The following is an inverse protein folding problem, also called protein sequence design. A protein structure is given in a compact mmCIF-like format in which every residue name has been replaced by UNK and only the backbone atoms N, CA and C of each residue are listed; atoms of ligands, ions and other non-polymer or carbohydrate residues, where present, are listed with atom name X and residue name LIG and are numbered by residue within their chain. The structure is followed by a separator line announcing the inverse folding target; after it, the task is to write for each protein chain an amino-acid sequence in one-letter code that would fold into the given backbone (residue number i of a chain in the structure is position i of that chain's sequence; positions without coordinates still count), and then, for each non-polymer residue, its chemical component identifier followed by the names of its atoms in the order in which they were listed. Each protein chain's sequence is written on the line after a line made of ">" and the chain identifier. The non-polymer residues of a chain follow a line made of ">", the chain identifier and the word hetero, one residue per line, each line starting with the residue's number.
data_IF_843421047492
#
_entry.id   IF_843421047492
#
_cell.length_a   1.000
_cell.length_b   1.000
_cell.length_c   1.000
_cell.angle_alpha   90.00
_cell.angle_beta   90.00
_cell.angle_gamma   90.00
#
_symmetry.space_group_name_H-M   'P 1'
#
loop_
_entity.id
_entity.type
_entity.pdbx_description
1 polymer ?
#
# COMPACT_ATOMS: atom_id res chain seq x y z
N UNK A 1 -0.46 -9.09 -19.96
CA UNK A 1 0.27 -8.68 -18.36
C UNK A 1 -0.34 -7.91 -17.35
N UNK A 2 -1.50 -7.05 -17.78
CA UNK A 2 -2.34 -6.20 -16.58
C UNK A 2 -3.44 -7.39 -16.42
N UNK A 3 -3.83 -7.81 -17.66
CA UNK A 3 -5.02 -9.02 -17.66
C UNK A 3 -4.44 -10.62 -16.41
N UNK A 4 -3.18 -10.80 -16.82
CA UNK A 4 -2.78 -11.77 -16.28
C UNK A 4 -2.57 -11.53 -14.34
N UNK A 5 -1.90 -10.02 -14.12
CA UNK A 5 -1.74 -9.79 -12.78
C UNK A 5 -3.38 -9.67 -12.06
N UNK A 6 -4.36 -9.13 -13.01
CA UNK A 6 -5.68 -9.37 -12.18
C UNK A 6 -6.06 -11.10 -12.23
N UNK A 7 -6.03 -11.92 -12.95
CA UNK A 7 -6.40 -13.27 -12.79
C UNK A 7 -5.96 -13.78 -11.89
N UNK A 8 -4.25 -13.83 -11.63
CA UNK A 8 -3.24 -14.27 -9.76
C UNK A 8 -4.16 -13.87 -9.10
N UNK A 9 -4.33 -12.58 -8.88
CA UNK A 9 -4.96 -11.85 -7.70
C UNK A 9 -6.48 -13.17 -7.14
N UNK A 10 -7.12 -12.83 -8.52
CA UNK A 10 -8.63 -13.68 -8.43
C UNK A 10 -8.41 -14.74 -7.97
N UNK A 11 -7.66 -15.47 -8.52
CA UNK A 11 -7.59 -17.23 -8.33
C UNK A 11 -6.82 -17.01 -6.94
N UNK A 12 -5.92 -16.72 -6.36
CA UNK A 12 -4.98 -16.56 -5.38
C UNK A 12 -6.48 -16.53 -3.82
N UNK A 13 -7.32 -15.19 -4.44
CA UNK A 13 -8.44 -15.02 -3.23
C UNK A 13 -9.43 -16.18 -3.09
N UNK A 14 -9.60 -16.58 -4.44
CA UNK A 14 -10.62 -17.87 -4.42
C UNK A 14 -10.41 -19.31 -3.72
N UNK A 15 -9.13 -19.78 -4.24
CA UNK A 15 -8.50 -20.69 -3.57
C UNK A 15 -8.39 -21.19 -2.06
N UNK A 16 -7.84 -19.65 -1.44
CA UNK A 16 -7.61 -19.64 0.32
C UNK A 16 -8.84 -19.65 0.80
N UNK A 17 -10.33 -19.13 0.53
CA UNK A 17 -11.51 -19.28 0.59
C UNK A 17 -12.32 -20.59 0.79
N UNK A 18 -11.93 -21.20 -0.48
CA UNK A 18 -11.92 -22.79 -0.61
C UNK A 18 -11.23 -23.75 0.28
N UNK A 19 -10.13 -23.66 0.44
CA UNK A 19 -9.51 -24.42 1.69
C UNK A 19 -9.96 -23.82 3.16
N UNK A 20 -10.83 -22.62 3.35
CA UNK A 20 -11.09 -22.55 4.73
C UNK A 20 -12.72 -22.90 4.83
N UNK A 21 -13.08 -23.30 3.87
CA UNK A 21 -14.28 -23.82 3.34
C UNK A 21 -14.86 -25.26 4.03
N UNK A 22 -13.38 -26.26 3.61
CA UNK A 22 -13.60 -27.77 4.14
C UNK A 22 -13.70 -27.98 5.65
N UNK A 23 -13.15 -27.65 6.55
CA UNK A 23 -13.67 -28.24 7.85
C UNK A 23 -14.66 -28.65 8.03
N UNK A 24 -14.81 -29.45 8.32
CA UNK A 24 -16.10 -30.73 8.76
C UNK A 24 -17.22 -30.68 9.57
N UNK A 25 -18.39 -31.49 9.74
CA UNK A 25 -19.96 -31.58 10.01
C UNK A 25 -19.99 -32.00 11.11
N UNK A 26 -20.39 -30.35 12.28
CA UNK A 26 -21.24 -30.14 13.27
C UNK A 26 -20.94 -28.57 13.59
N UNK A 27 -22.34 -27.95 13.07
CA UNK A 27 -22.94 -26.56 14.02
C UNK A 27 -24.04 -26.73 13.39
N UNK A 28 -25.26 -27.63 13.92
CA UNK A 28 -26.59 -27.15 13.95
C UNK A 28 -27.17 -25.73 13.53
N UNK A 29 -27.33 -24.91 12.72
CA UNK A 29 -28.08 -23.37 12.77
C UNK A 29 -29.36 -23.56 12.39
N UNK A 30 -30.14 -23.64 13.39
CA UNK A 30 -32.00 -23.70 13.20
C UNK A 30 -32.08 -22.51 11.88
N UNK A 31 -32.46 -22.03 11.32
CA UNK A 31 -33.44 -21.07 10.91
C UNK A 31 -34.32 -21.04 10.67
N UNK A 32 -35.60 -19.74 11.27
CA UNK A 32 -36.49 -20.10 11.04
C UNK A 32 -37.08 -20.02 9.47
N UNK A 33 -38.74 -21.10 9.51
CA UNK A 33 -38.86 -20.83 7.86
C UNK A 33 -39.77 -19.60 7.36
N UNK A 34 -38.83 -19.21 6.59
CA UNK A 34 -39.49 -18.19 5.76
C UNK A 34 -38.98 -17.16 4.79
N UNK A 35 -37.17 -16.98 4.84
CA UNK A 35 -36.85 -16.22 3.65
C UNK A 35 -36.01 -17.17 2.60
N UNK A 36 -36.30 -16.69 1.11
CA UNK A 36 -35.71 -17.06 0.17
C UNK A 36 -34.58 -16.37 -0.13
N UNK A 37 -33.14 -16.89 -0.36
CA UNK A 37 -32.25 -16.44 -0.90
C UNK A 37 -32.15 -15.72 -2.42
N UNK A 38 -31.87 -14.15 -2.36
CA UNK A 38 -31.97 -13.18 -3.64
C UNK A 38 -30.02 -13.33 -3.60
N UNK A 39 -29.81 -14.07 -4.99
CA UNK A 39 -28.58 -13.81 -5.32
C UNK A 39 -28.72 -12.74 -6.67
N UNK A 40 -27.86 -11.22 -6.33
CA UNK A 40 -27.79 -10.59 -6.88
C UNK A 40 -26.56 -10.93 -8.15
N UNK A 41 -26.45 -10.98 -9.36
CA UNK A 41 -25.87 -11.51 -10.26
C UNK A 41 -25.44 -9.67 -11.26
N UNK A 42 -24.28 -8.86 -10.74
CA UNK A 42 -23.90 -7.80 -12.03
C UNK A 42 -22.96 -8.32 -12.79
N UNK A 43 -23.87 -8.54 -14.17
CA UNK A 43 -23.11 -8.61 -15.19
C UNK A 43 -23.00 -6.95 -15.84
N UNK A 44 -22.03 -6.58 -15.97
CA UNK A 44 -21.83 -5.85 -16.81
C UNK A 44 -21.41 -5.90 -18.31
N UNK A 45 -22.37 -5.18 -18.94
CA UNK A 45 -22.04 -5.54 -20.97
C UNK A 45 -22.25 -4.61 -21.30
N UNK A 46 -21.71 -4.31 -22.51
CA UNK A 46 -21.80 -3.13 -23.57
C UNK A 46 -22.95 -3.12 -24.22
N UNK A 47 -23.86 -1.98 -23.82
CA UNK A 47 -25.05 -1.84 -25.03
C UNK A 47 -24.42 -0.96 -26.16
N UNK A 48 -23.96 -1.44 -27.30
CA UNK A 48 -23.63 -0.58 -28.56
C UNK A 48 -25.44 -0.11 -28.78
N UNK A 49 -25.70 0.92 -29.25
CA UNK A 49 -26.84 1.47 -29.75
C UNK A 49 -26.37 2.75 -30.29
N UNK A 50 -26.37 2.26 -32.42
CA UNK A 50 -25.47 2.95 -32.85
C UNK A 50 -26.60 4.17 -33.26
N UNK A 51 -26.94 5.41 -32.80
CA UNK A 51 -26.90 7.00 -33.40
C UNK A 51 -26.27 7.29 -34.07
N UNK A 52 -26.47 7.43 -35.48
CA UNK A 52 -25.60 8.31 -36.36
C UNK A 52 -26.14 9.49 -36.11
N UNK A 53 -24.93 10.13 -35.61
CA UNK A 53 -24.69 11.73 -35.80
C UNK A 53 -23.81 12.34 -34.40
N UNK A 54 -23.96 11.60 -32.89
CA UNK A 54 -23.05 12.59 -32.36
C UNK A 54 -22.02 11.55 -31.27
N UNK A 55 -21.03 11.15 -31.45
CA UNK A 55 -20.21 10.43 -30.71
C UNK A 55 -19.62 10.32 -28.47
N UNK A 56 -21.27 10.22 -28.45
CA UNK A 56 -20.56 10.44 -27.22
C UNK A 56 -21.39 8.88 -26.64
N UNK A 57 -20.39 8.10 -25.96
CA UNK A 57 -20.43 6.71 -25.38
C UNK A 57 -21.57 6.92 -23.59
N UNK A 58 -22.39 6.56 -23.80
CA UNK A 58 -23.21 6.89 -22.27
C UNK A 58 -22.57 5.54 -21.93
N UNK A 59 -22.91 5.44 -20.36
CA UNK A 59 -22.91 4.60 -19.70
C UNK A 59 -23.82 4.14 -18.94
N UNK A 60 -24.29 2.99 -18.93
CA UNK A 60 -25.61 2.75 -18.24
C UNK A 60 -25.42 1.77 -17.41
N UNK A 61 -25.82 1.19 -16.30
CA UNK A 61 -26.25 0.72 -15.13
C UNK A 61 -27.10 0.13 -15.42
N UNK A 62 -27.64 -1.47 -15.75
CA UNK A 62 -28.68 -2.26 -15.45
C UNK A 62 -28.86 -3.22 -14.78
N UNK A 63 -29.85 -3.42 -13.45
CA UNK A 63 -30.32 -3.71 -12.51
C UNK A 63 -30.81 -4.32 -12.60
N UNK A 64 -30.64 -5.97 -12.68
CA UNK A 64 -31.84 -6.80 -12.86
C UNK A 64 -31.99 -7.95 -11.45
N UNK A 65 -33.29 -8.06 -10.73
CA UNK A 65 -33.23 -8.94 -9.88
C UNK A 65 -34.12 -9.67 -10.55
N UNK A 66 -33.82 -11.20 -9.99
CA UNK A 66 -34.07 -12.45 -10.62
C UNK A 66 -34.13 -13.12 -8.96
N UNK A 67 -35.46 -13.61 -9.24
CA UNK A 67 -36.29 -14.64 -7.76
C UNK A 67 -35.69 -15.82 -8.46
N UNK A 68 -35.15 -16.85 -8.07
CA UNK A 68 -35.34 -18.55 -7.70
C UNK A 68 -36.59 -18.77 -6.87
N UNK A 69 -37.37 -19.06 -7.91
CA UNK A 69 -38.43 -20.44 -7.51
C UNK A 69 -37.96 -21.71 -7.08
N UNK A 70 -37.81 -22.60 -6.06
CA UNK A 70 -37.09 -23.92 -6.00
C UNK A 70 -38.84 -24.85 -6.26
N UNK A 71 -38.58 -25.48 -7.77
CA UNK A 71 -39.27 -26.43 -8.20
C UNK A 71 -38.77 -26.65 -9.58
N UNK A 72 -38.50 -28.07 -10.13
CA UNK A 72 -38.13 -28.88 -11.57
C UNK A 72 -39.05 -29.03 -12.37
N UNK A 73 -40.10 -28.09 -12.98
CA UNK A 73 -41.09 -28.58 -14.13
C UNK A 73 -40.80 -27.28 -15.18
N UNK A 74 -40.34 -28.02 -16.26
CA UNK A 74 -40.55 -27.73 -17.69
C UNK A 74 -40.52 -26.19 -18.01
N UNK A 75 -39.69 -25.77 -18.99
CA UNK A 75 -39.56 -24.41 -19.20
C UNK A 75 -40.43 -24.53 -20.22
N UNK A 76 -42.01 -23.63 -20.32
CA UNK A 76 -42.19 -23.01 -21.66
C UNK A 76 -43.36 -21.54 -21.09
N UNK A 77 -42.67 -20.29 -20.84
CA UNK A 77 -43.59 -19.53 -20.42
C UNK A 77 -42.72 -18.08 -20.60
N UNK A 78 -43.09 -17.07 -21.02
CA UNK A 78 -42.82 -15.69 -21.80
C UNK A 78 -42.75 -14.71 -20.39
N UNK A 79 -41.91 -14.23 -20.04
CA UNK A 79 -41.66 -13.44 -18.90
C UNK A 79 -41.98 -12.20 -19.54
N UNK A 80 -42.95 -11.48 -19.39
CA UNK A 80 -43.42 -9.98 -19.24
C UNK A 80 -43.01 -8.95 -18.14
N UNK A 81 -42.56 -8.08 -18.80
CA UNK A 81 -41.48 -7.67 -18.63
C UNK A 81 -42.51 -5.73 -18.13
N UNK A 82 -42.47 -5.43 -17.42
CA UNK A 82 -43.04 -4.55 -17.07
C UNK A 82 -42.22 -3.09 -16.61
N UNK A 83 -41.93 -2.56 -17.79
CA UNK A 83 -40.97 -1.43 -18.13
C UNK A 83 -41.29 -0.04 -17.53
N UNK A 84 -40.79 0.42 -16.37
CA UNK A 84 -40.69 1.63 -15.93
C UNK A 84 -39.95 2.53 -17.15
N UNK A 85 -41.03 3.86 -17.80
CA UNK A 85 -40.61 4.62 -18.26
C UNK A 85 -39.54 5.85 -17.78
N UNK A 86 -38.52 6.07 -18.27
CA UNK A 86 -37.68 7.03 -17.96
C UNK A 86 -38.44 8.54 -18.59
N UNK A 87 -38.09 9.35 -17.12
CA UNK A 87 -38.51 10.75 -17.93
C UNK A 87 -37.78 11.27 -19.09
N UNK A 88 -39.11 11.89 -19.97
CA UNK A 88 -38.46 12.40 -21.35
C UNK A 88 -37.71 13.80 -21.02
N UNK A 89 -36.53 14.62 -21.30
CA UNK A 89 -36.50 15.65 -21.42
C UNK A 89 -36.82 16.47 -22.79
N UNK A 90 -37.58 16.86 -22.97
CA UNK A 90 -37.77 18.01 -24.00
C UNK A 90 -37.19 19.29 -23.97
N UNK A 91 -36.74 18.87 -25.15
CA UNK A 91 -35.43 19.83 -25.67
C UNK A 91 -36.62 20.96 -26.32
N UNK A 92 -36.80 22.15 -25.84
CA UNK A 92 -37.32 23.25 -26.45
C UNK A 92 -36.78 23.94 -27.67
N UNK A 93 -36.38 23.84 -28.77
CA UNK A 93 -36.22 25.04 -29.79
C UNK A 93 -37.15 26.37 -30.36
N UNK A 94 -36.40 27.68 -30.18
CA UNK A 94 -37.30 28.03 -30.71
C UNK A 94 -37.50 28.57 -32.23
N UNK A 95 -38.96 28.58 -32.85
CA UNK A 95 -38.54 29.71 -33.82
C UNK A 95 -39.71 30.08 -33.73
N UNK A 96 -39.68 31.39 -34.13
CA UNK A 96 -40.26 32.29 -34.25
C UNK A 96 -41.74 33.48 -33.59
N UNK A 97 -41.51 34.49 -33.60
CA UNK A 97 -42.51 35.85 -33.57
C UNK A 97 -43.95 35.20 -33.33
N UNK A 98 -44.56 35.31 -32.09
CA UNK A 98 -45.34 36.80 -31.78
C UNK A 98 -45.44 37.20 -30.09
N UNK A 99 -45.52 38.34 -30.21
CA UNK A 99 -45.75 39.08 -28.61
C UNK A 99 -47.86 38.11 -28.42
N UNK A 100 -47.65 38.06 -27.08
CA UNK A 100 -48.62 38.05 -26.19
C UNK A 100 -48.43 38.26 -24.69
N UNK A 101 -49.46 39.08 -24.00
CA UNK A 101 -48.99 39.67 -22.54
C UNK A 101 -48.78 38.97 -21.55
N UNK A 102 -47.87 39.54 -20.26
CA UNK A 102 -47.64 39.01 -18.87
C UNK A 102 -49.23 39.43 -18.58
N UNK A 103 -49.59 38.25 -17.60
CA UNK A 103 -50.21 39.11 -16.34
C UNK A 103 -50.57 37.12 -15.64
N UNK A 104 -50.00 37.23 -14.27
CA UNK A 104 -49.85 36.33 -13.03
C UNK A 104 -48.81 35.74 -12.25
N UNK A 105 -48.62 36.84 -11.29
CA UNK A 105 -47.96 36.19 -10.10
C UNK A 105 -49.10 35.18 -9.56
N UNK A 106 -48.28 34.29 -9.58
CA UNK A 106 -48.81 33.16 -8.36
C UNK A 106 -47.97 33.10 -7.56
N UNK A 107 -47.90 33.59 -6.22
CA UNK A 107 -47.77 33.37 -5.13
C UNK A 107 -48.06 32.78 -4.10
N UNK A 108 -47.55 31.21 -4.04
CA UNK A 108 -47.93 29.69 -3.09
C UNK A 108 -46.70 30.25 -1.57
N UNK A 109 -47.88 30.66 -0.78
CA UNK A 109 -47.42 30.77 0.28
C UNK A 109 -47.76 29.41 1.05
N UNK A 110 -46.87 28.55 1.11
CA UNK A 110 -47.05 26.95 2.28
C UNK A 110 -46.08 26.66 2.22
N UNK A 111 -45.93 26.08 3.88
CA UNK A 111 -44.59 25.88 4.52
C UNK A 111 -44.45 23.98 4.02
N UNK A 112 -43.17 24.54 2.51
CA UNK A 112 -43.09 23.14 2.12
C UNK A 112 -42.36 22.27 3.54
N UNK A 113 -43.09 20.97 3.77
CA UNK A 113 -43.09 19.66 4.30
C UNK A 113 -41.69 19.35 3.56
N UNK A 114 -40.23 19.98 4.24
CA UNK A 114 -38.84 19.09 4.13
C UNK A 114 -39.26 17.26 4.25
N UNK A 115 -39.91 16.57 3.54
CA UNK A 115 -40.03 15.25 3.67
C UNK A 115 -38.34 14.54 3.58
N UNK A 116 -37.45 14.71 5.03
CA UNK A 116 -36.38 13.93 4.84
C UNK A 116 -36.26 12.39 4.69
N UNK A 117 -36.36 11.81 3.66
CA UNK A 117 -35.40 10.70 3.24
C UNK A 117 -34.58 10.23 3.97
N UNK A 118 -35.13 9.83 5.20
CA UNK A 118 -34.16 9.07 6.07
C UNK A 118 -34.30 7.64 5.38
N UNK A 119 -33.11 7.27 4.52
CA UNK A 119 -32.73 5.85 3.83
C UNK A 119 -32.46 5.18 5.10
N UNK A 120 -33.39 4.53 6.13
CA UNK A 120 -32.69 3.67 7.06
C UNK A 120 -32.08 2.18 6.42
N UNK A 121 -30.76 2.58 6.34
CA UNK A 121 -30.24 0.83 5.85
C UNK A 121 -30.22 -0.06 6.87
N UNK A 122 -30.75 -1.02 6.50
CA UNK A 122 -30.97 -2.18 6.94
C UNK A 122 -29.46 -2.64 7.66
N UNK A 123 -29.92 -3.29 8.97
CA UNK A 123 -28.18 -3.53 10.08
C UNK A 123 -27.60 -4.58 8.83
N UNK A 124 -28.14 -5.37 8.42
CA UNK A 124 -27.64 -6.43 7.31
C UNK A 124 -26.80 -5.93 6.38
N UNK A 125 -27.34 -4.51 6.09
CA UNK A 125 -26.43 -3.92 4.78
C UNK A 125 -25.46 -3.26 5.45
N UNK A 126 -25.64 -2.55 6.90
CA UNK A 126 -24.16 -1.82 7.42
C UNK A 126 -23.14 -2.81 7.92
N UNK A 127 -23.61 -4.01 8.24
CA UNK A 127 -22.98 -5.05 8.43
C UNK A 127 -22.01 -5.67 6.70
N UNK A 128 -22.36 -6.04 5.79
CA UNK A 128 -22.01 -6.02 5.15
C UNK A 128 -20.84 -4.77 4.36
N UNK A 129 -21.41 -3.83 4.55
CA UNK A 129 -20.59 -2.41 4.24
C UNK A 129 -19.29 -2.87 4.86
N UNK A 130 -19.38 -2.57 6.47
CA UNK A 130 -18.78 -3.14 7.43
C UNK A 130 -17.69 -4.19 7.12
N UNK A 131 -18.06 -4.88 7.06
CA UNK A 131 -17.09 -6.16 6.39
C UNK A 131 -16.39 -6.01 4.76
N UNK A 132 -16.92 -5.68 4.08
CA UNK A 132 -16.46 -5.08 2.58
C UNK A 132 -15.60 -3.68 3.12
N UNK A 133 -15.85 -3.19 4.27
CA UNK A 133 -14.84 -2.45 4.29
C UNK A 133 -13.66 -2.98 5.37
N UNK A 134 -13.92 -3.91 6.20
CA UNK A 134 -12.90 -4.67 6.86
C UNK A 134 -11.68 -5.30 5.38
N UNK A 135 -12.28 -5.90 4.42
CA UNK A 135 -11.52 -6.49 3.49
C UNK A 135 -10.93 -5.84 2.61
N UNK A 136 -11.36 -4.18 2.51
CA UNK A 136 -10.66 -3.34 1.66
C UNK A 136 -10.07 -2.58 2.77
N UNK A 137 -10.24 -2.72 4.12
CA UNK A 137 -9.12 -2.05 5.07
C UNK A 137 -7.88 -2.65 5.23
N UNK A 138 -6.74 -2.11 4.56
CA UNK A 138 -5.60 -2.19 4.34
C UNK A 138 -5.44 -3.01 6.25
N UNK A 139 -4.75 -3.64 6.29
CA UNK A 139 -4.43 -3.96 7.75
C UNK A 139 -3.90 -2.67 8.61
N UNK A 140 -4.05 -3.05 9.87
CA UNK A 140 -4.33 -1.46 10.78
C UNK A 140 -2.86 -1.84 12.36
N UNK A 141 -2.35 -1.49 12.23
CA UNK A 141 -1.45 -1.87 13.30
C UNK A 141 -2.16 -1.30 14.61
N UNK A 142 -2.32 -2.53 15.82
CA UNK A 142 -3.35 -2.03 16.73
C UNK A 142 -2.59 -2.10 18.10
N UNK A 143 -1.46 -2.19 18.07
CA UNK A 143 -0.50 -2.30 19.33
C UNK A 143 -0.28 -0.73 19.98
N UNK A 144 -0.50 -0.50 20.99
CA UNK A 144 -0.70 0.36 22.25
C UNK A 144 0.41 0.68 22.39
N UNK A 145 1.90 -0.34 22.10
CA UNK A 145 2.86 0.31 22.99
C UNK A 145 3.57 1.03 22.79
N UNK A 146 4.11 2.03 23.97
CA UNK A 146 4.68 3.24 24.05
C UNK A 146 5.94 2.86 24.09
N UNK A 147 6.76 4.11 23.72
CA UNK A 147 8.02 4.16 23.44
C UNK A 147 8.77 5.35 23.59
N UNK A 148 8.64 5.51 25.25
CA UNK A 148 9.46 6.62 26.13
C UNK A 148 10.88 5.85 26.01
N UNK A 149 11.69 6.85 25.82
CA UNK A 149 13.06 6.48 25.75
C UNK A 149 13.70 5.82 24.99
N UNK A 150 13.09 4.90 23.51
CA UNK A 150 13.29 4.81 22.42
C UNK A 150 13.64 5.56 21.49
N UNK A 151 14.55 4.97 20.72
CA UNK A 151 15.41 5.95 19.93
C UNK A 151 15.12 5.19 17.83
N UNK A 152 14.36 6.10 16.98
CA UNK A 152 14.24 5.64 15.89
C UNK A 152 14.89 6.26 14.71
N UNK A 153 15.89 5.73 13.55
CA UNK A 153 15.44 6.42 12.56
C UNK A 153 15.09 5.86 11.55
N UNK A 154 14.38 6.98 10.78
CA UNK A 154 13.40 6.75 9.63
C UNK A 154 14.01 7.00 8.40
N UNK A 155 14.43 6.44 7.16
CA UNK A 155 14.98 7.00 5.79
C UNK A 155 13.84 7.45 5.17
N UNK A 156 14.09 8.69 4.47
CA UNK A 156 12.90 9.15 3.65
C UNK A 156 11.82 9.50 4.09
N UNK A 157 12.07 10.41 5.66
CA UNK A 157 10.67 10.63 6.37
C UNK A 157 10.36 12.03 5.99
N UNK A 158 10.67 12.41 5.20
CA UNK A 158 10.34 14.43 4.88
C UNK A 158 8.87 14.29 4.24
N UNK A 159 8.16 12.80 4.11
CA UNK A 159 7.15 12.67 3.27
C UNK A 159 6.63 11.31 3.30
N UNK A 160 5.22 11.11 2.52
CA UNK A 160 4.85 9.87 2.26
C UNK A 160 4.31 8.87 3.59
N UNK A 161 4.95 7.54 3.45
CA UNK A 161 4.73 6.58 4.33
C UNK A 161 6.23 7.10 5.39
N UNK A 162 7.20 7.41 5.40
CA UNK A 162 8.33 8.07 5.97
C UNK A 162 7.96 8.98 7.13
N UNK A 163 7.36 9.97 6.56
CA UNK A 163 6.45 10.66 7.58
C UNK A 163 5.84 10.31 8.54
N UNK A 164 4.71 9.52 7.99
CA UNK A 164 3.53 9.32 8.67
C UNK A 164 3.97 8.01 9.53
N UNK A 165 4.84 7.39 9.51
CA UNK A 165 5.85 6.20 10.31
C UNK A 165 6.36 6.77 11.33
N UNK A 166 7.23 8.09 11.06
CA UNK A 166 7.72 8.83 12.11
C UNK A 166 6.98 9.73 13.40
N UNK A 167 5.98 10.17 12.37
CA UNK A 167 4.53 10.84 13.19
C UNK A 167 4.42 9.55 13.83
N UNK A 168 3.94 8.64 13.56
CA UNK A 168 3.25 7.81 14.53
C UNK A 168 4.59 7.46 15.72
N UNK A 169 5.53 6.74 15.69
CA UNK A 169 6.79 6.64 16.83
C UNK A 169 6.58 7.79 17.53
N UNK A 170 6.76 8.78 16.53
CA UNK A 170 7.16 10.46 17.65
C UNK A 170 6.00 10.41 19.00
N UNK A 171 4.28 10.12 18.02
CA UNK A 171 3.36 10.30 19.08
C UNK A 171 3.04 9.18 20.24
N UNK A 172 4.05 8.19 20.19
CA UNK A 172 4.05 7.11 21.46
C UNK A 172 5.71 7.92 22.15
N UNK A 173 6.01 8.80 22.15
CA UNK A 173 7.31 9.53 22.87
C UNK A 173 8.61 9.02 22.66
N UNK A 174 8.88 8.51 21.36
CA UNK A 174 10.31 7.85 20.92
C UNK A 174 10.68 8.93 20.60
N UNK A 175 11.99 9.11 20.40
CA UNK A 175 13.29 10.04 19.78
C UNK A 175 13.29 9.81 18.06
N UNK A 176 12.78 10.51 17.28
CA UNK A 176 12.67 9.99 15.93
C UNK A 176 13.45 10.69 15.37
N UNK A 177 14.81 10.40 14.88
CA UNK A 177 15.83 10.91 13.47
C UNK A 177 14.95 10.76 12.27
N UNK A 178 14.66 11.71 11.85
CA UNK A 178 13.97 11.83 9.98
C UNK A 178 15.50 12.01 9.47
N UNK A 179 15.94 11.06 9.09
CA UNK A 179 16.82 10.67 7.42
C UNK A 179 16.33 11.33 6.25
N UNK A 180 16.49 12.46 5.80
CA UNK A 180 16.52 12.51 4.77
C UNK A 180 17.65 13.67 3.92
N UNK A 181 17.53 13.47 2.07
CA UNK A 181 18.26 14.28 1.27
C UNK A 181 18.17 15.88 1.88
N UNK A 182 16.83 16.21 1.70
CA UNK A 182 16.20 17.63 1.69
C UNK A 182 16.30 17.88 3.61
N UNK A 183 17.28 18.56 4.15
CA UNK A 183 16.94 19.44 5.19
C UNK A 183 15.97 20.52 5.51
N UNK A 184 15.48 21.00 4.30
CA UNK A 184 14.89 22.03 4.68
C UNK A 184 13.50 21.63 5.09
N UNK A 185 12.55 20.57 4.00
CA UNK A 185 11.85 19.94 3.89
C UNK A 185 11.34 18.80 5.40
N UNK A 186 12.48 18.73 5.10
CA UNK A 186 13.01 17.80 6.76
C UNK A 186 12.68 18.37 7.77
N UNK A 187 12.89 19.98 8.20
CA UNK A 187 12.95 20.63 8.93
C UNK A 187 11.20 20.99 9.22
N UNK A 188 10.73 21.56 8.03
CA UNK A 188 9.49 21.75 8.02
C UNK A 188 8.63 20.45 8.83
N UNK A 189 8.83 19.42 8.54
CA UNK A 189 8.25 18.34 8.67
C UNK A 189 7.92 17.88 10.28
N UNK A 190 9.46 17.91 10.43
CA UNK A 190 9.94 17.79 12.11
C UNK A 190 9.08 18.88 12.73
N UNK A 191 9.02 20.01 12.81
CA UNK A 191 8.47 21.09 12.85
C UNK A 191 6.76 21.00 13.16
N UNK A 192 6.18 20.40 12.40
CA UNK A 192 4.80 19.79 11.82
C UNK A 192 4.61 18.53 12.71
N UNK A 193 5.42 17.74 12.85
CA UNK A 193 4.98 16.51 13.86
C UNK A 193 5.45 16.81 15.48
N UNK A 194 6.38 17.71 15.76
CA UNK A 194 6.24 18.09 17.18
C UNK A 194 5.28 18.66 17.47
N UNK A 195 4.77 19.82 16.44
CA UNK A 195 3.12 20.52 17.19
C UNK A 195 1.86 19.44 16.75
N UNK A 196 2.20 18.63 16.10
CA UNK A 196 1.01 17.48 16.14
C UNK A 196 1.28 16.43 17.39
N UNK A 197 2.32 16.53 17.92
CA UNK A 197 1.96 15.41 18.87
C UNK A 197 3.11 15.75 20.16
N UNK A 198 3.37 16.44 20.71
CA UNK A 198 3.76 17.53 21.53
C UNK A 198 5.02 17.23 21.87
N UNK A 199 6.06 15.69 20.83
CA UNK A 199 6.68 15.77 21.41
C UNK A 199 8.50 16.43 20.74
N UNK A 200 8.89 17.08 21.33
CA UNK A 200 10.02 17.56 20.55
C UNK A 200 11.24 16.83 20.38
N UNK A 201 11.64 15.79 20.74
CA UNK A 201 12.55 14.78 19.79
C UNK A 201 12.39 14.18 19.05
N UNK A 202 11.75 14.99 17.95
CA UNK A 202 12.00 14.62 16.53
C UNK A 202 13.16 15.49 15.75
N UNK A 203 14.31 15.13 15.91
CA UNK A 203 15.26 15.58 14.94
C UNK A 203 15.55 15.33 13.46
N UNK A 204 16.06 16.37 12.52
CA UNK A 204 16.23 15.63 11.16
C UNK A 204 17.96 15.36 11.14
N UNK A 205 18.45 14.89 9.78
CA UNK A 205 19.79 14.78 9.56
C UNK A 205 19.68 14.27 8.60
N UNK A 206 20.78 15.00 7.37
CA UNK A 206 20.96 14.84 6.55
C UNK A 206 21.49 12.97 5.88
N UNK A 207 20.49 12.57 4.93
CA UNK A 207 21.23 11.24 4.76
C UNK A 207 20.38 10.93 3.05
N UNK A 208 21.74 10.95 2.09
CA UNK A 208 21.60 10.85 0.88
C UNK A 208 22.29 9.11 0.36
N UNK A 209 21.61 8.41 0.29
CA UNK A 209 21.28 7.31 -0.14
C UNK A 209 22.13 6.75 -1.54
N UNK A 210 21.83 7.93 -2.16
CA UNK A 210 22.83 7.78 -3.44
C UNK A 210 24.49 8.00 -3.22
N UNK A 211 24.74 8.09 -1.96
CA UNK A 211 25.97 8.46 -1.86
C UNK A 211 26.93 7.58 -0.70
N UNK A 212 27.68 7.08 -0.84
CA UNK A 212 28.20 6.16 0.41
C UNK A 212 29.14 7.59 1.19
N UNK A 213 29.31 8.57 1.26
CA UNK A 213 29.89 9.10 2.01
C UNK A 213 28.98 10.31 2.92
N UNK A 214 27.74 10.36 2.24
CA UNK A 214 27.04 10.52 2.77
C UNK A 214 26.53 10.05 4.37
N UNK A 215 26.13 8.49 3.53
CA UNK A 215 25.68 7.26 4.45
C UNK A 215 26.89 7.13 5.45
N UNK A 216 28.07 7.24 5.28
CA UNK A 216 29.09 7.01 6.19
C UNK A 216 29.02 8.24 7.14
N UNK A 217 28.93 9.77 6.99
CA UNK A 217 29.00 10.87 7.69
C UNK A 217 27.93 10.86 8.66
N UNK A 218 26.66 10.65 8.21
CA UNK A 218 25.29 9.60 8.71
C UNK A 218 25.84 9.30 9.94
N UNK A 219 26.12 8.18 9.72
CA UNK A 219 26.23 7.09 10.78
C UNK A 219 27.19 7.30 11.81
N UNK A 220 28.44 8.05 11.48
CA UNK A 220 29.42 8.77 12.55
C UNK A 220 28.85 9.98 13.30
N UNK A 221 28.19 10.52 12.95
CA UNK A 221 27.50 11.51 13.23
C UNK A 221 26.76 11.10 14.59
N UNK A 222 25.72 9.98 14.19
CA UNK A 222 24.65 9.50 14.92
C UNK A 222 25.17 8.58 16.28
N UNK A 223 26.22 7.80 15.87
CA UNK A 223 26.92 6.95 16.48
C UNK A 223 27.46 7.80 17.63
N UNK A 224 27.89 9.33 17.56
CA UNK A 224 28.70 10.12 18.60
C UNK A 224 27.65 11.01 19.36
N UNK A 225 26.66 11.19 18.49
CA UNK A 225 25.60 11.48 19.15
C UNK A 225 25.08 10.39 20.23
N UNK A 226 24.38 9.11 19.50
CA UNK A 226 23.28 8.39 20.37
C UNK A 226 23.90 7.44 21.29
N UNK A 227 23.06 6.92 22.40
CA UNK A 227 23.53 6.14 23.02
C UNK A 227 23.05 4.56 22.42
N UNK A 228 21.61 4.38 22.01
CA UNK A 228 20.79 3.79 21.21
C UNK A 228 20.41 4.05 20.64
N UNK A 229 20.10 2.94 19.66
CA UNK A 229 19.12 2.64 18.22
C UNK A 229 18.79 0.77 18.46
N UNK A 230 16.56 2.19 18.96
CA UNK A 230 16.16 0.10 19.01
C UNK A 230 15.46 0.10 17.75
N UNK A 231 14.75 1.09 16.58
CA UNK A 231 14.51 1.09 15.51
C UNK A 231 14.74 1.16 14.25
N UNK A 232 15.10 0.63 13.84
CA UNK A 232 16.08 1.69 12.12
C UNK A 232 14.91 1.28 11.06
N UNK A 233 14.29 1.92 10.61
CA UNK A 233 13.33 1.72 9.16
C UNK A 233 13.67 2.35 7.94
N UNK A 234 14.55 1.23 6.90
CA UNK A 234 14.91 1.61 5.83
C UNK A 234 13.43 1.96 4.71
N UNK A 235 12.89 2.68 4.47
CA UNK A 235 11.73 3.29 4.08
C UNK A 235 12.37 4.31 2.79
N UNK A 236 13.16 4.97 2.57
CA UNK A 236 13.52 5.90 1.48
C UNK A 236 13.63 4.91 0.44
N UNK A 237 13.23 5.11 -1.29
CA UNK A 237 13.15 4.66 -2.06
C UNK A 237 12.91 5.36 -3.43
N UNK A 238 13.44 4.84 -4.51
CA UNK A 238 13.30 5.28 -5.90
C UNK A 238 12.49 4.43 -6.79
N UNK A 239 11.66 5.15 -7.42
CA UNK A 239 10.80 4.16 -8.46
C UNK A 239 10.62 4.89 -10.11
N UNK A 240 10.47 3.60 -10.59
CA UNK A 240 10.45 4.14 -12.46
C UNK A 240 11.70 5.32 -12.86
N UNK A 241 12.67 5.45 -12.25
CA UNK A 241 14.18 6.42 -12.49
C UNK A 241 14.72 6.09 -14.35
N UNK A 242 15.26 6.84 -15.04
CA UNK A 242 15.74 6.38 -16.06
C UNK A 242 16.78 6.24 -15.78
N UNK A 243 17.57 4.90 -16.17
CA UNK A 243 19.16 5.03 -15.93
C UNK A 243 20.18 6.10 -15.73
N UNK A 244 20.26 5.95 -14.34
CA UNK A 244 21.25 6.68 -13.76
C UNK A 244 22.29 5.62 -12.61
N UNK A 245 23.32 6.44 -12.70
CA UNK A 245 24.16 6.23 -11.66
C UNK A 245 24.27 6.57 -10.30
N UNK A 246 24.60 6.38 -9.45
CA UNK A 246 24.80 7.13 -7.83
C UNK A 246 26.40 7.43 -7.76
N UNK A 247 26.45 8.14 -6.70
CA UNK A 247 27.65 8.69 -6.98
C UNK A 247 29.25 7.96 -6.76
N UNK A 248 28.67 6.65 -6.19
CA UNK A 248 29.75 5.78 -6.00
C UNK A 248 29.37 4.39 -7.63
N UNK A 249 28.75 5.09 -8.36
CA UNK A 249 28.63 4.67 -9.53
C UNK A 249 27.69 3.66 -9.54
N UNK A 250 26.85 2.85 -8.81
CA UNK A 250 25.77 1.88 -8.62
C UNK A 250 24.71 2.41 -9.66
N UNK A 251 23.68 1.39 -10.02
CA UNK A 251 22.45 1.54 -10.91
C UNK A 251 21.92 2.35 -9.78
N UNK A 252 21.17 3.25 -9.84
CA UNK A 252 20.46 4.28 -8.93
C UNK A 252 19.09 3.73 -8.44
N UNK A 253 17.98 2.46 -8.73
CA UNK A 253 17.25 1.95 -7.84
C UNK A 253 18.16 0.09 -6.58
N UNK A 254 18.97 -0.18 -7.39
CA UNK A 254 19.98 -0.88 -6.55
C UNK A 254 20.63 -0.26 -5.62
N UNK A 255 21.86 1.11 -5.94
CA UNK A 255 22.03 1.69 -5.01
C UNK A 255 21.12 2.26 -3.75
N UNK A 256 20.31 3.00 -4.06
CA UNK A 256 19.30 3.55 -3.32
C UNK A 256 18.31 2.61 -2.13
N UNK A 257 17.72 2.19 -3.34
CA UNK A 257 16.40 1.16 -2.35
C UNK A 257 17.31 0.02 -1.80
N UNK A 258 18.66 -0.68 -1.67
CA UNK A 258 18.75 -1.72 -1.72
C UNK A 258 19.99 -1.52 -0.68
N UNK A 259 21.45 -0.91 -1.83
CA UNK A 259 22.77 -0.91 -1.26
C UNK A 259 23.14 0.01 -0.40
N UNK A 260 22.72 1.01 -0.43
CA UNK A 260 22.79 2.10 0.15
C UNK A 260 22.07 2.04 2.04
N UNK A 261 20.96 1.43 1.86
CA UNK A 261 20.34 0.74 3.48
C UNK A 261 21.02 -0.03 4.07
N UNK A 262 21.29 -1.53 3.17
CA UNK A 262 22.30 -2.08 3.76
C UNK A 262 23.75 -1.51 4.25
N UNK A 263 24.53 -1.12 3.47
CA UNK A 263 25.84 0.04 4.41
C UNK A 263 25.33 0.69 5.59
N UNK A 264 23.94 1.52 5.70
CA UNK A 264 23.26 2.27 7.00
C UNK A 264 23.33 0.90 7.60
N UNK A 265 22.79 0.40 7.56
CA UNK A 265 22.22 -0.99 8.50
C UNK A 265 23.78 -1.53 8.99
N UNK A 266 24.73 -2.20 8.41
CA UNK A 266 26.04 -2.04 8.74
C UNK A 266 26.65 -1.33 9.22
N UNK A 267 26.45 -0.58 9.17
CA UNK A 267 27.11 1.22 9.85
C UNK A 267 26.78 1.06 11.37
N UNK A 268 25.43 0.61 11.62
CA UNK A 268 24.86 1.08 12.77
C UNK A 268 24.27 -0.28 13.29
N UNK A 269 25.07 -1.71 13.22
CA UNK A 269 24.44 -2.59 13.46
C UNK A 269 25.00 -2.67 15.15
N UNK A 270 26.06 -2.13 15.18
CA UNK A 270 26.52 -2.63 16.46
C UNK A 270 25.90 -2.16 17.45
N UNK A 271 25.45 -0.55 17.22
CA UNK A 271 24.57 0.01 18.29
C UNK A 271 23.12 -0.24 18.30
N UNK A 272 22.60 -1.42 16.98
CA UNK A 272 21.58 -2.27 17.41
C UNK A 272 21.38 -3.38 17.99
N UNK A 273 22.41 -3.60 18.26
CA UNK A 273 22.83 -5.36 18.81
C UNK A 273 22.98 -4.85 20.30
N UNK A 274 24.07 -3.46 20.91
CA UNK A 274 24.19 -2.74 22.05
C UNK A 274 22.38 -2.01 22.97
N UNK A 275 21.71 -1.95 21.49
CA UNK A 275 20.42 -1.43 22.14
C UNK A 275 19.04 -2.40 22.18
N UNK A 276 19.60 -3.81 22.30
CA UNK A 276 18.47 -5.24 22.26
C UNK A 276 17.37 -4.81 23.36
N UNK A 277 16.41 -5.20 23.07
CA UNK A 277 16.00 -5.99 21.90
C UNK A 277 15.36 -4.44 21.16
N UNK A 278 15.96 -4.60 19.76
CA UNK A 278 15.86 -4.02 18.64
C UNK A 278 15.47 -4.02 17.26
N UNK A 279 14.94 -3.70 16.55
CA UNK A 279 14.10 -4.15 15.50
C UNK A 279 14.57 -3.69 13.89
N UNK A 280 14.92 -4.10 12.53
CA UNK A 280 15.37 -3.24 11.40
C UNK A 280 13.99 -3.67 10.52
N UNK A 281 12.84 -2.82 9.84
CA UNK A 281 11.97 -2.90 8.84
C UNK A 281 12.66 -2.49 7.54
N UNK A 282 12.72 -3.31 6.60
CA UNK A 282 13.00 -2.80 5.25
C UNK A 282 11.97 -2.73 4.67
N UNK A 283 11.36 -1.54 3.45
CA UNK A 283 10.37 -1.58 2.75
C UNK A 283 10.91 -2.28 1.64
N UNK A 284 10.03 -3.26 1.16
CA UNK A 284 10.11 -3.56 -0.20
C UNK A 284 8.63 -3.16 -0.69
N UNK A 285 7.85 -4.08 -1.72
CA UNK A 285 6.98 -3.95 -2.33
C UNK A 285 6.60 -5.22 -3.30
N UNK A 286 5.00 -5.05 -3.31
CA UNK A 286 4.66 -6.10 -4.10
C UNK A 286 5.46 -6.73 -5.44
N UNK A 287 6.07 -5.49 -6.19
CA UNK A 287 6.97 -5.36 -7.05
C UNK A 287 7.43 -6.87 -7.15
N UNK A 288 8.57 -7.10 -5.94
CA UNK A 288 9.16 -8.45 -5.53
C UNK A 288 8.81 -9.25 -6.63
N UNK A 289 7.36 -9.84 -6.37
CA UNK A 289 7.09 -10.87 -7.38
C UNK A 289 7.87 -10.98 -8.45
N UNK A 290 8.10 -10.26 -9.43
CA UNK A 290 8.50 -9.86 -10.69
C UNK A 290 10.20 -9.73 -10.40
N UNK A 291 10.68 -9.70 -9.15
CA UNK A 291 12.21 -9.15 -9.19
C UNK A 291 13.03 -11.08 -9.43
N UNK A 292 14.03 -10.17 -10.21
CA UNK A 292 15.09 -11.60 -10.35
C UNK A 292 16.25 -10.82 -10.06
N UNK A 293 17.17 -11.74 -9.39
CA UNK A 293 19.01 -11.02 -8.99
C UNK A 293 19.57 -11.54 -10.07
N UNK A 294 20.14 -10.66 -10.99
CA UNK A 294 20.81 -11.11 -12.05
C UNK A 294 22.21 -10.80 -11.95
N UNK A 295 23.09 -11.57 -11.39
CA UNK A 295 24.42 -11.05 -10.49
C UNK A 295 25.44 -10.79 -11.95
N UNK A 296 25.18 -11.03 -12.88
CA UNK A 296 26.00 -11.00 -14.21
C UNK A 296 25.90 -9.45 -15.13
N UNK A 297 24.66 -8.58 -14.07
CA UNK A 297 23.47 -7.41 -14.89
C UNK A 297 23.32 -6.74 -13.82
N UNK A 298 23.32 -6.92 -12.47
CA UNK A 298 23.00 -6.14 -11.33
C UNK A 298 22.94 -4.30 -11.18
N UNK A 299 24.19 -4.02 -11.88
CA UNK A 299 24.29 -2.68 -12.09
C UNK A 299 23.13 -2.06 -13.56
N UNK A 300 22.81 -3.08 -14.77
CA UNK A 300 21.61 -2.76 -15.57
C UNK A 300 22.22 -2.38 -17.04
N UNK A 301 23.86 -2.66 -17.03
CA UNK A 301 25.16 -2.12 -17.55
C UNK A 301 24.33 -2.90 -19.26
N UNK A 302 24.33 -4.24 -19.42
CA UNK A 302 24.37 -5.28 -20.63
C UNK A 302 22.57 -5.05 -21.28
N UNK A 303 21.23 -4.51 -20.23
CA UNK A 303 20.04 -4.33 -20.47
C UNK A 303 19.56 -3.70 -19.32
N UNK A 304 18.71 -2.75 -19.21
CA UNK A 304 18.03 -1.89 -18.22
C UNK A 304 16.25 -1.43 -18.62
N UNK A 305 15.99 -1.88 -18.05
CA UNK A 305 14.22 -1.75 -17.87
C UNK A 305 14.11 -0.72 -16.21
N UNK A 306 13.58 0.13 -16.28
CA UNK A 306 13.47 1.10 -14.84
C UNK A 306 12.43 0.30 -14.37
N UNK A 307 11.25 -0.17 -14.86
CA UNK A 307 10.10 -1.01 -14.22
C UNK A 307 11.23 -2.24 -13.47
N UNK A 308 11.70 -3.58 -13.86
CA UNK A 308 12.37 -4.45 -13.69
C UNK A 308 13.44 -3.97 -12.57
N UNK A 309 14.08 -3.02 -13.01
CA UNK A 309 15.24 -2.67 -11.70
C UNK A 309 14.98 -2.23 -10.71
N UNK A 310 13.43 -1.32 -10.50
CA UNK A 310 12.87 -1.48 -9.30
C UNK A 310 12.45 -2.99 -8.80
N UNK A 311 11.87 -3.45 -9.23
CA UNK A 311 11.45 -4.64 -8.80
C UNK A 311 12.44 -5.98 -8.66
N UNK A 312 13.84 -5.74 -8.96
CA UNK A 312 14.99 -6.13 -8.01
C UNK A 312 15.57 -5.84 -7.29
N UNK A 313 15.25 -4.36 -7.51
CA UNK A 313 15.59 -3.76 -5.86
C UNK A 313 14.79 -4.07 -4.89
N UNK A 314 13.78 -4.37 -4.81
CA UNK A 314 12.57 -4.47 -3.76
C UNK A 314 12.54 -6.41 -3.55
N UNK A 315 12.62 -6.88 -4.53
CA UNK A 315 13.45 -8.50 -4.01
C UNK A 315 14.60 -8.18 -3.60
N UNK A 316 15.49 -7.46 -3.62
CA UNK A 316 16.88 -7.34 -2.87
C UNK A 316 16.78 -7.66 -1.43
N UNK A 317 15.87 -5.62 -0.92
CA UNK A 317 15.36 -5.96 0.24
C UNK A 317 14.73 -6.92 0.88
N UNK A 318 14.17 -8.09 0.61
CA UNK A 318 13.48 -9.30 1.10
C UNK A 318 14.69 -10.64 1.40
N UNK A 319 15.93 -10.61 0.10
CA UNK A 319 16.74 -11.38 0.61
C UNK A 319 17.84 -10.51 1.76
N UNK A 320 17.84 -9.58 1.52
CA UNK A 320 18.74 -9.11 2.69
C UNK A 320 18.11 -8.85 3.76
N UNK A 321 16.50 -8.74 4.06
CA UNK A 321 16.61 -9.17 4.94
C UNK A 321 16.48 -10.33 6.01
N UNK A 322 16.10 -11.18 5.09
CA UNK A 322 16.55 -13.03 5.52
C UNK A 322 17.93 -13.47 6.12
N UNK A 323 18.50 -12.89 5.25
CA UNK A 323 20.41 -12.96 5.43
C UNK A 323 20.63 -12.50 6.59
N UNK A 324 20.36 -10.97 7.27
CA UNK A 324 20.29 -10.16 7.93
C UNK A 324 19.57 -10.89 9.31
N UNK A 325 18.49 -11.70 9.39
CA UNK A 325 17.56 -12.46 9.84
C UNK A 325 18.60 -13.18 10.47
N UNK A 326 19.60 -14.06 10.04
CA UNK A 326 19.82 -15.59 9.63
C UNK A 326 21.45 -14.89 10.73
N UNK A 327 21.81 -14.34 10.10
CA UNK A 327 23.87 -13.60 10.60
C UNK A 327 23.09 -13.03 11.98
N UNK A 328 22.08 -12.61 12.29
CA UNK A 328 21.78 -11.76 13.93
C UNK A 328 20.90 -13.11 14.58
N UNK A 329 21.03 -14.63 14.77
CA UNK A 329 20.50 -15.05 15.36
C UNK A 329 20.74 -15.15 16.53
N UNK A 330 20.21 -14.49 17.79
CA UNK A 330 20.64 -14.64 19.36
C UNK A 330 21.02 -13.13 19.73
N UNK A 331 21.10 -12.04 18.66
CA UNK A 331 21.64 -10.83 19.07
C UNK A 331 20.63 -10.01 19.58
N UNK A 332 19.21 -10.39 19.93
CA UNK A 332 18.14 -9.43 20.59
C UNK A 332 17.82 -8.55 19.21
N UNK A 333 18.67 -8.67 18.21
CA UNK A 333 18.13 -7.32 16.82
C UNK A 333 17.23 -8.32 15.72
N UNK A 334 16.00 -8.08 15.33
CA UNK A 334 15.17 -8.75 14.67
C UNK A 334 15.21 -7.99 13.45
N UNK A 335 14.14 -8.71 12.42
CA UNK A 335 14.30 -8.07 10.91
C UNK A 335 13.23 -8.17 9.90
N UNK A 336 12.61 -7.30 9.61
CA UNK A 336 11.50 -7.39 8.88
C UNK A 336 11.16 -7.16 7.49
N UNK A 337 10.87 -7.32 6.45
CA UNK A 337 10.57 -7.14 5.45
C UNK A 337 9.33 -6.71 5.29
N UNK A 338 8.18 -5.46 4.13
CA UNK A 338 7.66 -5.04 4.53
C UNK A 338 6.80 -4.70 3.02
N UNK A 339 5.70 -4.78 2.67
CA UNK A 339 5.27 -4.34 1.89
C UNK A 339 3.77 -3.28 2.17
N UNK A 340 3.73 -2.09 1.87
CA UNK A 340 3.07 -0.67 2.67
C UNK A 340 1.47 -1.18 1.85
N UNK A 341 1.38 -1.49 0.53
CA UNK A 341 0.30 -1.08 -0.44
C UNK A 341 0.71 -0.26 -1.30
N UNK A 342 -0.21 -0.33 -2.03
CA UNK A 342 -0.48 0.68 -3.15
C UNK A 342 -0.53 2.24 -3.01
N UNK A 343 0.08 2.72 -2.68
CA UNK A 343 0.39 4.06 -1.41
C UNK A 343 0.43 5.41 -2.33
N UNK A 344 -0.61 6.53 -2.32
CA UNK A 344 -0.60 7.74 -3.15
C UNK A 344 1.00 8.44 -2.44
N UNK A 345 2.31 8.36 -3.21
CA UNK A 345 3.73 8.86 -3.32
C UNK A 345 4.49 9.60 -3.65
N UNK A 346 4.80 10.41 -3.57
CA UNK A 346 5.82 11.44 -4.40
C UNK A 346 6.87 10.09 -5.04
N UNK A 347 6.91 8.73 -5.30
CA UNK A 347 7.67 7.80 -5.57
C UNK A 347 6.98 7.85 -6.95
N UNK A 348 6.24 8.04 -7.59
CA UNK A 348 5.78 8.15 -9.15
C UNK A 348 6.10 9.27 -9.47
N UNK A 349 6.79 10.63 -9.00
CA UNK A 349 6.96 11.72 -9.90
C UNK A 349 7.87 11.82 -11.09
N UNK A 350 8.85 10.73 -11.34
CA UNK A 350 9.24 10.62 -12.45
C UNK A 350 8.54 10.16 -13.88
N UNK A 351 7.30 9.24 -13.67
CA UNK A 351 6.18 8.94 -14.46
C UNK A 351 4.89 9.65 -14.95
N UNK A 352 4.56 10.45 -16.16
CA UNK A 352 3.57 11.01 -15.98
C UNK A 352 2.38 10.01 -16.75
N UNK A 353 2.94 8.84 -17.00
CA UNK A 353 2.09 7.40 -17.57
C UNK A 353 1.30 7.06 -15.88
N UNK A 354 2.29 6.99 -15.30
CA UNK A 354 1.86 6.03 -14.04
C UNK A 354 0.89 7.08 -13.05
N UNK A 355 1.04 8.45 -13.33
CA UNK A 355 0.23 9.35 -12.08
C UNK A 355 -1.18 9.61 -12.56
N UNK A 356 -1.15 9.26 -14.25
CA UNK A 356 -3.20 9.17 -15.06
C UNK A 356 -2.95 7.51 -14.71
N UNK A 357 -2.65 6.60 -14.65
CA UNK A 357 -2.88 5.23 -14.14
C UNK A 357 -3.16 5.33 -12.77
N UNK A 358 -2.57 5.89 -11.49
CA UNK A 358 -2.91 6.49 -10.55
C UNK A 358 -4.16 7.22 -10.05
N UNK A 359 -4.65 7.82 -10.89
CA UNK A 359 -5.69 8.87 -10.71
C UNK A 359 -6.80 8.03 -11.25
N UNK A 360 -6.88 7.21 -12.45
CA UNK A 360 -8.07 5.72 -12.92
C UNK A 360 -8.22 5.30 -11.86
N UNK A 361 -6.98 4.52 -11.13
CA UNK A 361 -7.26 3.35 -9.95
C UNK A 361 -7.74 4.34 -8.48
N UNK A 362 -7.41 5.39 -8.71
CA UNK A 362 -6.93 5.77 -6.88
C UNK A 362 -8.42 5.60 -6.17
N UNK A 363 -9.61 4.84 -6.29
CA UNK A 363 -10.48 3.81 -5.43
C UNK A 363 -9.37 3.03 -4.70
N UNK A 364 -8.22 2.53 -5.44
CA UNK A 364 -8.05 1.54 -4.92
C UNK A 364 -6.48 1.72 -4.06
N UNK A 365 -6.00 2.93 -3.88
CA UNK A 365 -4.81 3.59 -3.38
C UNK A 365 -4.83 3.88 -2.21
N UNK A 366 -3.66 3.61 -1.42
CA UNK A 366 -3.85 3.87 -0.10
C UNK A 366 -3.27 5.40 0.29
N UNK A 367 -3.76 5.73 1.31
CA UNK A 367 -3.29 7.27 1.79
C UNK A 367 -1.89 6.11 2.67
N UNK A 368 -0.85 7.70 2.65
CA UNK A 368 0.35 7.25 3.28
C UNK A 368 0.56 7.04 4.87
N UNK A 369 -0.75 7.75 5.78
CA UNK A 369 -1.40 6.80 6.66
C UNK A 369 -1.36 5.45 6.89
N UNK A 370 -2.27 4.99 5.69
CA UNK A 370 -2.46 3.42 5.57
C UNK A 370 -1.19 2.66 4.95
N UNK A 371 -0.24 3.17 4.43
CA UNK A 371 0.80 2.65 4.08
C UNK A 371 1.86 2.78 5.11
N UNK A 372 1.96 3.44 6.08
CA UNK A 372 2.83 3.06 7.32
C UNK A 372 2.47 2.14 8.67
N UNK A 373 0.99 1.73 8.19
CA UNK A 373 0.55 0.72 9.29
C UNK A 373 1.24 -0.79 9.35
N UNK A 374 1.81 -1.19 8.12
CA UNK A 374 2.45 -2.48 8.15
C UNK A 374 4.03 -2.12 8.99
N UNK A 375 4.54 -1.12 8.18
CA UNK A 375 5.61 -0.45 9.05
C UNK A 375 5.85 -0.46 10.41
N UNK A 376 4.99 0.29 10.78
CA UNK A 376 4.82 0.41 12.30
C UNK A 376 4.23 -0.94 12.95
N UNK A 377 3.75 -1.76 12.72
CA UNK A 377 3.06 -3.17 13.23
C UNK A 377 4.29 -4.08 13.33
N UNK A 378 5.62 -3.90 11.76
CA UNK A 378 6.89 -4.90 12.26
C UNK A 378 7.79 -4.13 13.74
N UNK A 379 7.51 -2.73 13.40
CA UNK A 379 8.61 -1.85 14.68
C UNK A 379 8.28 -2.08 15.70
N UNK A 380 6.82 -2.25 16.37
CA UNK A 380 6.54 -2.04 17.90
C UNK A 380 5.37 -3.31 17.69
N UNK A 381 5.13 -4.01 17.28
CA UNK A 381 4.15 -5.12 17.58
C UNK A 381 5.52 -6.09 18.76
N UNK A 382 4.44 -6.39 19.83
CA UNK A 382 5.29 -7.34 20.70
C UNK A 382 5.03 -8.95 20.01
N UNK A 383 5.71 -9.64 20.61
CA UNK A 383 5.91 -11.07 20.16
C UNK A 383 5.97 -11.52 18.50
N UNK A 384 6.42 -10.39 18.03
CA UNK A 384 6.85 -11.00 16.59
C UNK A 384 8.37 -11.84 16.14
N UNK A 385 8.80 -11.98 17.31
CA UNK A 385 10.33 -12.18 17.60
C UNK A 385 10.49 -13.35 16.78
N UNK A 386 9.65 -14.19 16.75
CA UNK A 386 9.58 -15.64 16.57
C UNK A 386 9.17 -15.67 15.10
N UNK A 387 8.56 -14.98 13.95
CA UNK A 387 8.59 -14.47 12.50
C UNK A 387 9.65 -13.43 12.01
N UNK A 388 10.56 -13.60 12.89
CA UNK A 388 12.28 -12.47 12.67
C UNK A 388 12.26 -13.29 11.16
N UNK A 389 12.88 -11.96 10.48
CA UNK A 389 13.34 -12.53 8.58
C UNK A 389 11.93 -13.14 8.10
N UNK A 390 10.99 -12.68 8.14
CA UNK A 390 9.67 -12.97 7.66
C UNK A 390 9.31 -11.37 6.93
N UNK A 391 8.24 -11.54 5.62
CA UNK A 391 7.44 -10.36 5.12
C UNK A 391 6.39 -10.41 5.53
N UNK A 392 5.84 -8.89 5.37
CA UNK A 392 4.50 -8.63 6.00
C UNK A 392 3.67 -7.96 4.87
N UNK A 393 2.75 -7.94 4.80
CA UNK A 393 2.10 -7.45 4.16
C UNK A 393 0.38 -7.20 4.77
N UNK A 394 -0.34 -5.63 4.97
CA UNK A 394 -1.74 -5.32 5.46
C UNK A 394 -1.56 -6.22 7.31
N UNK A 395 -0.29 -6.08 7.66
CA UNK A 395 0.19 -6.27 9.20
C UNK A 395 -0.47 -7.88 9.51
N UNK A 396 0.24 -8.39 8.61
CA UNK A 396 0.39 -10.51 8.22
C UNK A 396 1.17 -10.53 7.42
N UNK A 397 1.69 -11.91 7.97
CA UNK A 397 2.54 -12.18 7.39
C UNK A 397 2.00 -13.12 5.92
N UNK A 398 2.70 -12.46 4.83
CA UNK A 398 2.87 -12.64 3.21
C UNK A 398 3.77 -13.67 2.90
N UNK A 399 2.98 -14.08 1.48
CA UNK A 399 3.46 -14.62 0.48
C UNK A 399 5.10 -14.17 -0.16
N UNK A 400 5.89 -14.84 -0.56
CA UNK A 400 6.97 -14.04 -0.95
C UNK A 400 7.59 -15.18 -2.25
N UNK A 401 7.68 -14.39 -3.44
CA UNK A 401 8.24 -15.46 -4.47
C UNK A 401 9.27 -16.25 -4.13
N UNK A 402 9.28 -17.49 -5.32
CA UNK A 402 10.74 -18.46 -5.40
C UNK A 402 12.12 -18.06 -4.99
N UNK A 403 12.10 -16.99 -5.60
CA UNK A 403 13.33 -16.40 -5.87
C UNK A 403 13.65 -15.82 -4.57
N UNK A 404 12.34 -14.70 -3.80
CA UNK A 404 12.69 -14.59 -2.79
C UNK A 404 12.63 -15.46 -1.22
N UNK A 405 12.61 -17.18 -1.49
CA UNK A 405 13.19 -17.75 -0.15
C UNK A 405 14.40 -18.49 -0.71
N UNK A 406 15.13 -18.38 -1.53
CA UNK A 406 15.72 -18.93 -1.99
C UNK A 406 17.33 -18.27 -1.40
N UNK A 407 17.48 -19.21 -0.36
CA UNK A 407 18.90 -18.80 0.71
C UNK A 407 20.22 -18.40 0.02
N UNK A 408 20.54 -19.66 -0.89
CA UNK A 408 21.53 -19.29 -1.81
C UNK A 408 21.76 -18.09 -2.54
N UNK A 409 20.65 -17.36 -2.77
CA UNK A 409 20.55 -16.09 -4.24
C UNK A 409 20.77 -15.29 -2.33
N UNK A 410 20.18 -15.29 -1.32
CA UNK A 410 20.62 -14.32 -0.63
C UNK A 410 22.22 -14.15 0.21
N UNK A 411 22.54 -15.26 0.34
CA UNK A 411 23.78 -15.60 0.79
C UNK A 411 24.83 -14.83 -0.24
N UNK A 412 24.58 -15.10 -1.76
CA UNK A 412 26.19 -14.62 -2.39
C UNK A 412 25.08 -13.12 -2.94
N UNK A 413 24.12 -12.88 -2.68
CA UNK A 413 23.82 -11.10 -2.68
C UNK A 413 24.42 -10.32 -1.28
N UNK A 414 24.40 -11.02 -0.58
CA UNK A 414 25.09 -10.73 0.76
C UNK A 414 26.51 -10.30 0.26
N UNK A 415 27.33 -10.74 -0.02
CA UNK A 415 29.03 -11.21 -0.57
C UNK A 415 29.13 -9.98 -1.25
N UNK A 416 28.17 -10.00 -2.23
CA UNK A 416 28.46 -9.45 -3.67
C UNK A 416 27.82 -7.83 -3.15
N UNK A 417 27.14 -7.58 -2.14
CA UNK A 417 26.89 -5.87 -1.84
C UNK A 417 28.27 -5.81 -0.68
N UNK A 418 28.71 -7.08 0.39
CA UNK A 418 29.73 -5.99 0.58
C UNK A 418 31.20 -6.21 0.13
N UNK A 419 31.45 -6.36 -0.99
CA UNK A 419 32.48 -6.26 -2.14
C UNK A 419 31.87 -5.19 -2.78
N UNK A 420 30.75 -4.87 -3.34
CA UNK A 420 30.38 -3.33 -3.69
C UNK A 420 30.49 -2.37 -3.07
N UNK A 421 30.86 -2.47 -1.28
CA UNK A 421 30.30 -1.31 -0.33
C UNK A 421 31.99 -1.53 -0.33
N UNK A 422 33.05 -2.46 -0.20
CA UNK A 422 34.33 -2.28 0.63
C UNK A 422 34.17 -3.11 1.90
N UNK A 423 33.05 -3.37 1.93
CA UNK A 423 32.73 -3.99 3.49
C UNK A 423 33.88 -5.25 3.96
N UNK A 424 34.12 -5.56 5.24
CA UNK A 424 34.51 -6.70 5.15
C UNK A 424 33.80 -8.02 5.09
N UNK A 425 33.60 -9.24 4.80
CA UNK A 425 33.17 -9.98 4.51
C UNK A 425 33.29 -11.22 6.58
N UNK A 426 32.75 -10.90 6.89
CA UNK A 426 32.38 -11.73 8.65
C UNK A 426 31.95 -13.34 8.58
#
# INVERSE_FOLDING_TARGET
>A
MIEDFLRVRARVSLSEQLEALSLGPSCGLHFPDGFAPWAVVLRLGRVWEEQPQSGKACWGISLRLCSRSSHPARWSGSCSCSSFSPFSCTSLHPKSGHKVPVVGRLTLSGPVLACRLSLVIPQACRRAQTEARKMLSSGVCTSTVQLPGKVAVVTGANTGIGKETAKELAQRGARVYLACRDIQKGELVAREIQTMTGNQQVLVRELDLADTKSIRAFAKDFLAEEKHLHILINNAGVMMCPYSKTADGFEMHMGVNHLGHFLLTHLLLEKLKESAPSRVVNVSSLAHHLGRIHFHNLQGEKFYNAGLAYCHSKLANILFTQELARRLKGSGVTTYSVHPGTVNSELVRHSPFMKWMWWLFSFFIKTPKQGAQTSLYCAITEGLEILNGHHFSDCSVAWVSAQARNETIARRLWDVSCDLLGIPMD
#
